data_IF_715449793214
#
_entry.id   IF_715449793214
#
_cell.length_a   1.000
_cell.length_b   1.000
_cell.length_c   1.000
_cell.angle_alpha   90.00
_cell.angle_beta   90.00
_cell.angle_gamma   90.00
#
_symmetry.space_group_name_H-M   'P 1'
#
loop_
_entity.id
_entity.type
_entity.pdbx_description
1 polymer ?
#
# COMPACT_ATOMS: atom_id res chain seq x y z
N UNK A 1 -3.20 15.64 5.66
CA UNK A 1 -2.81 14.39 5.75
C UNK A 1 -2.75 13.79 4.73
N UNK A 2 -2.05 12.77 4.15
CA UNK A 2 -1.36 12.43 2.82
C UNK A 2 0.11 12.30 2.64
N UNK A 3 0.11 11.78 1.47
CA UNK A 3 1.55 11.14 1.21
C UNK A 3 2.32 10.93 2.04
N UNK A 4 2.19 9.86 2.40
CA UNK A 4 3.86 9.50 3.60
C UNK A 4 4.81 8.29 2.25
N UNK A 5 5.76 8.86 2.44
CA UNK A 5 7.05 8.53 1.79
C UNK A 5 7.86 7.29 1.98
N UNK A 6 7.62 6.96 3.76
CA UNK A 6 7.90 5.69 3.68
C UNK A 6 7.07 4.63 3.16
N UNK A 7 5.82 4.93 3.50
CA UNK A 7 4.83 3.70 3.19
C UNK A 7 4.82 3.83 1.50
N UNK A 8 5.23 4.90 0.37
CA UNK A 8 5.53 4.76 -0.49
C UNK A 8 6.64 3.76 -1.25
N UNK A 9 7.97 3.90 -0.07
CA UNK A 9 9.15 3.21 -0.51
C UNK A 9 8.71 1.57 -0.22
N UNK A 10 8.04 0.96 1.17
CA UNK A 10 7.96 -0.08 1.44
C UNK A 10 6.94 -0.76 0.31
N UNK A 11 6.07 0.28 -0.69
CA UNK A 11 5.05 -0.59 -1.87
C UNK A 11 5.93 -0.51 -3.05
N UNK A 12 6.60 0.10 -3.22
CA UNK A 12 7.53 0.13 -4.27
C UNK A 12 8.22 -0.97 -4.25
N UNK A 13 9.29 -1.08 -2.91
CA UNK A 13 10.33 -2.57 -2.90
C UNK A 13 9.45 -3.56 -3.07
N UNK A 14 7.90 -3.80 -2.72
CA UNK A 14 7.64 -4.76 -2.62
C UNK A 14 7.24 -5.43 -4.05
N UNK A 15 6.65 -4.49 -4.63
CA UNK A 15 6.38 -4.36 -5.88
C UNK A 15 7.89 -4.69 -6.86
N UNK A 16 9.16 -4.21 -6.65
CA UNK A 16 10.00 -4.42 -7.35
C UNK A 16 10.49 -5.83 -7.05
N UNK A 17 10.53 -6.36 -6.10
CA UNK A 17 10.94 -7.49 -5.25
C UNK A 17 10.22 -8.66 -5.65
N UNK A 18 9.00 -8.80 -6.27
CA UNK A 18 8.62 -9.23 -7.57
C UNK A 18 8.22 -10.66 -7.11
N UNK A 19 9.15 -11.91 -6.36
CA UNK A 19 9.32 -12.71 -6.52
C UNK A 19 7.85 -13.87 -5.59
N UNK A 20 7.11 -13.21 -4.70
CA UNK A 20 6.29 -13.84 -3.75
C UNK A 20 5.36 -13.26 -3.38
N UNK A 21 5.01 -11.54 -3.37
CA UNK A 21 4.11 -10.87 -2.76
C UNK A 21 2.83 -10.96 -3.43
N UNK A 22 1.94 -10.98 -3.88
CA UNK A 22 0.42 -11.33 -4.58
C UNK A 22 -0.10 -10.47 -4.10
N UNK A 23 -0.09 -10.40 -2.73
CA UNK A 23 -0.39 -8.83 -1.67
C UNK A 23 -0.08 -7.78 -0.20
N UNK A 24 -0.37 -6.61 -0.11
CA UNK A 24 0.09 -6.11 1.09
C UNK A 24 -0.88 -5.74 1.59
N UNK A 25 -0.54 -6.27 3.10
CA UNK A 25 -1.60 -5.90 4.10
C UNK A 25 -1.14 -5.11 5.01
N UNK A 26 -2.24 -3.99 5.26
CA UNK A 26 -2.03 -3.08 6.37
C UNK A 26 -1.57 -3.76 7.81
N UNK A 27 -2.47 -4.66 8.27
CA UNK A 27 -1.98 -4.95 9.21
C UNK A 27 -0.41 -5.45 9.74
N UNK A 28 -0.02 -6.00 8.72
CA UNK A 28 1.41 -5.89 9.02
C UNK A 28 2.69 -4.45 9.54
N UNK A 29 1.80 -3.30 9.41
CA UNK A 29 2.62 -2.20 9.04
C UNK A 29 1.54 -1.01 10.14
N UNK A 30 -0.10 -1.69 10.70
CA UNK A 30 -0.88 -0.94 11.85
C UNK A 30 -0.54 -0.28 13.18
N UNK A 31 0.98 -1.11 13.14
CA UNK A 31 1.97 -0.48 14.43
C UNK A 31 2.72 1.01 13.66
N UNK A 32 2.70 1.05 12.74
CA UNK A 32 3.53 1.80 12.55
C UNK A 32 2.71 3.15 11.64
N UNK A 33 1.53 2.87 10.65
CA UNK A 33 1.06 4.00 10.18
C UNK A 33 -0.38 3.58 10.35
N UNK A 34 -1.33 4.90 10.27
CA UNK A 34 -2.51 5.11 9.71
C UNK A 34 -3.39 4.59 8.74
N UNK A 35 -4.24 3.42 8.60
CA UNK A 35 -4.37 3.21 7.73
C UNK A 35 -5.46 4.20 6.68
N UNK A 36 -5.24 5.32 6.50
CA UNK A 36 -5.79 6.73 5.75
C UNK A 36 -4.41 7.52 5.40
N UNK A 37 -3.10 7.18 5.84
CA UNK A 37 -1.90 7.80 5.48
C UNK A 37 -1.66 6.67 4.42
N UNK A 38 -1.68 5.58 4.77
CA UNK A 38 -1.63 3.94 3.88
C UNK A 38 -2.41 4.02 3.15
N UNK A 39 -3.88 4.16 2.68
CA UNK A 39 -4.50 4.19 1.66
C UNK A 39 -4.49 5.48 0.54
N UNK A 40 -4.33 6.57 0.94
CA UNK A 40 -3.65 7.86 0.36
C UNK A 40 -2.61 7.56 -0.69
N UNK A 41 -1.15 7.07 0.35
CA UNK A 41 -0.32 6.70 -0.61
C UNK A 41 -0.28 6.13 -1.54
N UNK A 42 -1.33 4.73 -1.22
CA UNK A 42 -1.30 3.72 -2.43
C UNK A 42 -2.23 3.99 -3.40
N UNK A 43 -3.36 4.96 -3.32
CA UNK A 43 -3.78 5.73 -4.26
C UNK A 43 -3.30 6.74 -5.19
N UNK A 44 -2.51 7.49 -4.35
CA UNK A 44 -1.52 8.27 -5.01
C UNK A 44 -0.43 7.35 -6.14
N UNK A 45 0.04 6.29 -5.45
CA UNK A 45 1.19 4.96 -6.50
C UNK A 45 0.55 4.62 -7.62
N UNK A 46 -0.91 4.30 -7.12
CA UNK A 46 -1.29 3.84 -8.39
C UNK A 46 -1.87 4.78 -9.20
N UNK A 47 -2.37 6.10 -8.83
CA UNK A 47 -3.01 7.35 -9.83
C UNK A 47 -1.85 7.57 -10.57
N UNK A 48 -0.66 7.75 -10.10
CA UNK A 48 0.47 8.03 -10.83
C UNK A 48 1.38 7.09 -11.94
N UNK A 49 0.29 5.98 -11.90
CA UNK A 49 0.90 5.25 -12.52
C UNK A 49 2.51 4.28 -12.17
N UNK A 50 3.13 4.43 -11.03
CA UNK A 50 3.97 3.65 -10.67
C UNK A 50 4.03 2.52 -9.84
N UNK A 51 2.65 2.02 -9.91
CA UNK A 51 1.99 0.82 -9.51
C UNK A 51 1.24 0.13 -10.20
N UNK A 52 0.62 -0.79 -10.45
CA UNK A 52 -0.38 -1.72 -10.91
C UNK A 52 -0.75 -2.40 -10.04
N UNK A 53 -2.38 -1.93 -9.31
CA UNK A 53 -2.76 -2.34 -7.78
C UNK A 53 -3.77 -2.36 -7.65
N UNK A 54 -5.23 -3.34 -7.04
CA UNK A 54 -6.38 -2.38 -6.38
C UNK A 54 -5.86 -2.63 -5.34
N UNK A 55 -6.73 -1.30 -4.68
CA UNK A 55 -6.76 -1.39 -3.04
C UNK A 55 -8.08 -2.09 -2.59
N UNK A 56 -8.01 -2.76 -1.70
CA UNK A 56 -9.51 -3.39 -1.29
C UNK A 56 -9.23 -3.11 0.51
N UNK A 57 -10.22 -2.50 0.51
CA UNK A 57 -10.73 -2.07 1.90
C UNK A 57 -12.22 -2.52 2.72
N UNK A 58 -11.86 -3.61 3.20
CA UNK A 58 -12.82 -4.12 4.13
C UNK A 58 -13.17 -3.51 5.52
N UNK A 59 -14.40 -3.74 6.56
CA UNK A 59 -14.85 -3.09 7.59
C UNK A 59 -13.40 -3.31 8.75
N UNK A 60 -12.79 -4.38 8.29
CA UNK A 60 -11.95 -4.98 9.43
C UNK A 60 -10.17 -4.80 8.69
N UNK A 61 -10.02 -4.72 7.60
CA UNK A 61 -8.68 -4.86 6.97
C UNK A 61 -8.52 -4.06 5.52
N UNK A 62 -7.51 -3.77 5.32
CA UNK A 62 -6.89 -3.20 4.03
C UNK A 62 -6.10 -4.01 3.33
N UNK A 63 -6.38 -3.92 2.47
CA UNK A 63 -4.31 -5.17 1.90
C UNK A 63 -4.74 -3.98 -0.04
N UNK A 64 -3.34 -3.86 -0.46
CA UNK A 64 -3.17 -3.65 -1.92
C UNK A 64 -2.75 -5.08 -2.60
N UNK A 65 -3.45 -5.69 -4.00
CA UNK A 65 -3.59 -6.37 -4.54
C UNK A 65 -2.66 -6.31 -5.92
N UNK A 66 -1.70 -6.70 -5.99
CA UNK A 66 -1.03 -6.28 -7.03
C UNK A 66 -0.98 -7.60 -8.75
#
# INVERSE_FOLDING_TARGET
>A
MGYNQEIADIILENVKSSIELDAIHFSDYEDKFDIDDFEDTAKQLISSGQIVAKIHKDYHSLYIDF
#
